data_IF_228545190872
#
_entry.id   IF_228545190872
#
_cell.length_a   1.000
_cell.length_b   1.000
_cell.length_c   1.000
_cell.angle_alpha   90.00
_cell.angle_beta   90.00
_cell.angle_gamma   90.00
#
_symmetry.space_group_name_H-M   'P 1'
#
loop_
_entity.id
_entity.type
_entity.pdbx_description
1 polymer ?
#
# COMPACT_ATOMS: atom_id res chain seq x y z
N UNK A 1 40.51 -11.15 -1.48
CA UNK A 1 39.94 -10.31 -2.56
C UNK A 1 38.79 -10.42 -2.58
N UNK A 2 38.03 -9.21 -3.03
CA UNK A 2 36.36 -8.44 -3.03
C UNK A 2 36.87 -8.49 -4.80
N UNK A 3 35.87 -9.36 -5.38
CA UNK A 3 35.83 -9.22 -6.77
C UNK A 3 34.47 -7.89 -6.73
N UNK A 4 34.53 -6.78 -7.48
CA UNK A 4 33.74 -5.42 -7.63
C UNK A 4 32.33 -5.94 -8.75
N UNK A 5 31.35 -5.88 -8.19
CA UNK A 5 30.24 -5.71 -8.87
C UNK A 5 30.11 -5.69 -9.75
N UNK A 6 30.58 -4.82 -11.13
CA UNK A 6 30.83 -4.56 -12.21
C UNK A 6 31.86 -5.35 -12.93
N UNK A 7 32.43 -6.48 -12.29
CA UNK A 7 33.20 -7.45 -12.66
C UNK A 7 32.16 -8.80 -12.61
N UNK A 8 31.75 -9.22 -11.69
CA UNK A 8 30.37 -9.94 -12.03
C UNK A 8 29.54 -9.72 -12.77
N UNK A 9 29.40 -8.67 -13.35
CA UNK A 9 28.28 -8.38 -14.40
C UNK A 9 28.98 -8.23 -15.47
N UNK A 10 30.01 -8.26 -15.51
CA UNK A 10 31.09 -8.15 -16.91
C UNK A 10 30.41 -9.21 -17.05
N UNK A 11 31.46 -10.50 -16.63
CA UNK A 11 31.70 -12.06 -16.95
C UNK A 11 30.35 -12.61 -16.92
N UNK A 12 29.00 -12.15 -16.43
CA UNK A 12 27.97 -12.94 -16.48
C UNK A 12 26.88 -12.28 -17.63
N UNK A 13 27.63 -11.02 -18.41
CA UNK A 13 26.95 -10.77 -19.62
C UNK A 13 27.78 -11.66 -20.98
N UNK A 14 29.15 -12.44 -20.43
CA UNK A 14 29.69 -12.76 -21.53
C UNK A 14 29.32 -13.99 -21.73
N UNK A 15 28.84 -14.77 -19.97
CA UNK A 15 28.53 -16.21 -19.83
C UNK A 15 27.05 -16.48 -20.42
N UNK A 16 26.29 -15.77 -20.31
CA UNK A 16 24.92 -15.81 -20.25
C UNK A 16 24.41 -14.50 -20.63
N UNK A 17 24.36 -13.95 -22.04
CA UNK A 17 24.05 -13.14 -22.66
C UNK A 17 22.54 -12.84 -22.53
N UNK A 18 22.08 -13.95 -22.75
CA UNK A 18 20.64 -14.07 -23.12
C UNK A 18 20.06 -13.72 -21.71
N UNK A 19 20.24 -15.01 -20.77
CA UNK A 19 19.27 -14.74 -20.07
C UNK A 19 19.78 -13.46 -18.70
N UNK A 20 20.96 -12.34 -18.73
CA UNK A 20 21.46 -11.16 -18.43
C UNK A 20 20.35 -10.18 -19.20
N UNK A 21 19.60 -10.18 -20.90
CA UNK A 21 19.23 -9.59 -21.20
C UNK A 21 17.84 -10.01 -20.89
N UNK A 22 17.32 -11.08 -20.60
CA UNK A 22 16.05 -11.39 -19.90
C UNK A 22 16.13 -10.79 -18.46
N UNK A 23 16.68 -11.36 -17.56
CA UNK A 23 16.61 -10.60 -16.18
C UNK A 23 16.40 -8.86 -16.25
N UNK A 24 17.66 -8.62 -17.09
CA UNK A 24 16.74 -6.66 -17.33
C UNK A 24 15.69 -6.19 -17.77
N UNK A 25 15.09 -6.82 -18.61
CA UNK A 25 13.87 -6.90 -19.54
C UNK A 25 12.95 -7.10 -17.84
N UNK A 26 12.87 -7.88 -17.02
CA UNK A 26 12.15 -8.13 -16.26
C UNK A 26 12.45 -6.89 -14.75
N UNK A 27 13.56 -5.89 -15.15
CA UNK A 27 13.79 -5.25 -13.74
C UNK A 27 12.69 -4.51 -13.75
N UNK A 28 12.31 -4.72 -11.73
CA UNK A 28 11.21 -3.73 -11.55
C UNK A 28 11.61 -2.58 -11.43
N UNK A 29 10.55 -1.85 -12.38
CA UNK A 29 10.46 -0.48 -12.20
C UNK A 29 10.33 0.02 -10.80
N UNK A 30 11.04 0.97 -10.47
CA UNK A 30 10.86 1.60 -9.08
C UNK A 30 9.79 2.50 -9.38
N UNK A 31 8.86 2.82 -8.72
CA UNK A 31 8.18 4.05 -9.48
C UNK A 31 8.62 5.25 -8.05
N UNK A 32 8.59 6.46 -8.32
CA UNK A 32 8.78 7.68 -7.79
C UNK A 32 7.95 8.07 -6.62
N UNK A 33 8.30 7.49 -5.73
CA UNK A 33 6.80 7.53 -4.32
C UNK A 33 7.24 8.86 -3.82
N UNK A 34 6.11 9.81 -3.31
CA UNK A 34 5.94 11.14 -2.96
C UNK A 34 4.97 11.36 -2.01
N UNK A 35 5.48 10.91 -1.07
CA UNK A 35 4.59 11.48 0.18
C UNK A 35 5.25 12.96 0.72
N UNK A 36 4.30 13.96 0.49
CA UNK A 36 4.43 15.94 1.27
C UNK A 36 4.67 15.46 2.34
N UNK A 37 4.66 14.80 3.60
CA UNK A 37 5.28 14.90 5.11
C UNK A 37 4.65 13.47 5.84
N UNK A 38 5.17 13.88 6.86
CA UNK A 38 4.19 12.74 7.94
C UNK A 38 2.40 13.00 8.08
N UNK A 39 2.03 11.93 8.34
CA UNK A 39 0.22 11.73 8.13
C UNK A 39 0.34 12.14 6.91
N UNK A 40 0.34 12.15 5.46
CA UNK A 40 -0.13 12.66 4.37
C UNK A 40 -0.49 11.19 3.50
N UNK A 41 -0.07 10.29 4.11
CA UNK A 41 -0.29 8.92 3.75
C UNK A 41 -0.12 7.61 4.51
N UNK A 42 -0.43 6.28 4.43
CA UNK A 42 -1.15 5.24 5.59
C UNK A 42 -0.89 4.17 4.80
N UNK A 43 0.05 2.78 4.88
CA UNK A 43 0.29 2.04 4.47
C UNK A 43 -0.67 1.29 4.93
N UNK A 44 -1.60 0.16 5.02
CA UNK A 44 -1.72 -0.82 5.76
C UNK A 44 -1.82 -1.84 4.86
N UNK A 45 -1.40 -3.08 5.79
CA UNK A 45 -0.96 -4.18 5.29
C UNK A 45 -1.24 -5.20 6.73
N UNK A 46 -1.26 -6.52 6.35
CA UNK A 46 -1.98 -7.41 6.37
C UNK A 46 -0.77 -9.10 6.70
N UNK A 47 -0.65 -9.56 7.62
CA UNK A 47 0.44 -10.35 7.55
C UNK A 47 -0.22 -11.90 8.04
N UNK A 48 -0.43 -12.72 7.00
CA UNK A 48 -1.39 -13.68 7.03
C UNK A 48 -0.34 -15.28 6.89
N UNK A 49 1.21 -15.28 7.28
CA UNK A 49 1.71 -16.14 7.16
C UNK A 49 1.84 -17.08 8.25
N UNK A 50 1.52 -16.47 9.65
CA UNK A 50 0.93 -17.09 11.00
C UNK A 50 -0.29 -17.64 10.94
N UNK A 51 -1.33 -17.13 9.88
CA UNK A 51 -2.48 -17.61 10.10
C UNK A 51 -2.99 -18.76 10.39
N UNK A 52 -1.76 -20.36 10.03
CA UNK A 52 -2.23 -21.24 10.49
C UNK A 52 -1.66 -21.78 11.81
N UNK A 53 -1.32 -20.77 12.87
CA UNK A 53 -0.86 -20.89 14.14
C UNK A 53 -1.89 -19.87 14.89
N UNK A 54 -2.84 -19.15 14.26
CA UNK A 54 -4.16 -18.29 14.99
C UNK A 54 -3.54 -17.14 15.24
N UNK A 55 -2.38 -16.81 14.22
CA UNK A 55 -1.90 -15.24 14.30
C UNK A 55 -1.71 -14.29 13.41
N UNK A 56 -3.01 -13.74 12.82
CA UNK A 56 -3.19 -12.67 12.00
C UNK A 56 -2.24 -11.10 12.55
N UNK A 57 -1.52 -10.71 11.82
CA UNK A 57 -0.79 -9.74 12.24
C UNK A 57 -1.47 -8.33 11.19
N UNK A 58 -1.71 -7.09 11.68
CA UNK A 58 -1.92 -5.92 11.23
C UNK A 58 -1.23 -4.96 11.43
N UNK A 59 -0.83 -4.08 10.48
CA UNK A 59 -0.12 -2.89 10.73
C UNK A 59 -0.60 -2.02 9.45
N UNK A 60 0.25 -0.77 10.49
CA UNK A 60 0.03 0.68 9.52
C UNK A 60 1.40 0.80 9.32
N UNK A 61 1.89 1.93 8.18
CA UNK A 61 3.01 2.62 8.63
C UNK A 61 3.28 3.99 7.56
N UNK A 62 3.11 5.02 8.11
CA UNK A 62 3.61 6.45 7.91
C UNK A 62 3.98 5.88 6.46
N UNK A 63 3.95 6.14 5.17
CA UNK A 63 4.67 6.64 4.27
C UNK A 63 5.75 7.37 3.45
N UNK A 64 6.08 8.51 4.63
CA UNK A 64 6.99 9.41 4.47
C UNK A 64 8.01 9.18 5.18
N UNK A 65 7.54 8.68 6.79
CA UNK A 65 8.40 8.47 8.28
C UNK A 65 8.96 7.09 7.98
N UNK A 66 8.46 5.89 7.56
CA UNK A 66 8.42 4.96 7.42
C UNK A 66 8.07 4.23 9.27
N UNK A 67 7.67 5.19 9.81
CA UNK A 67 7.59 4.63 11.27
C UNK A 67 6.21 4.14 11.16
N UNK A 68 5.67 2.85 12.49
CA UNK A 68 4.77 2.13 12.30
C UNK A 68 3.67 3.14 13.06
N UNK A 69 2.52 3.16 13.03
CA UNK A 69 1.60 3.87 13.15
C UNK A 69 0.81 2.81 14.44
N UNK A 70 0.48 1.41 14.21
CA UNK A 70 0.35 0.36 14.90
C UNK A 70 0.88 -0.88 14.27
N UNK A 71 0.84 -1.92 15.05
CA UNK A 71 1.38 -3.28 14.82
C UNK A 71 0.77 -3.93 16.09
N UNK A 72 -0.71 -4.96 15.62
CA UNK A 72 -1.62 -5.47 16.23
C UNK A 72 -2.19 -7.01 15.49
N UNK A 73 -1.59 -8.04 16.91
CA UNK A 73 -2.23 -9.35 16.26
C UNK A 73 -3.61 -9.52 16.61
N UNK A 74 -4.52 -9.99 15.96
CA UNK A 74 -5.69 -11.03 16.12
C UNK A 74 -5.53 -12.55 15.54
N UNK A 75 -6.57 -13.12 16.51
CA UNK A 75 -6.96 -14.38 16.20
C UNK A 75 -7.61 -14.76 14.42
N UNK A 76 -8.28 -13.57 14.25
CA UNK A 76 -8.84 -13.43 12.73
C UNK A 76 -8.65 -12.29 11.75
N UNK A 77 -8.34 -12.27 10.26
CA UNK A 77 -8.50 -11.50 9.11
C UNK A 77 -10.03 -10.83 8.56
N UNK A 78 -10.65 -11.53 8.93
CA UNK A 78 -11.87 -11.85 8.50
C UNK A 78 -13.03 -10.74 9.05
N UNK A 79 -12.24 -10.09 9.64
CA UNK A 79 -13.29 -8.79 10.65
C UNK A 79 -12.81 -7.61 10.17
N UNK A 80 -13.24 -7.14 9.41
CA UNK A 80 -12.65 -5.63 9.02
C UNK A 80 -12.82 -4.80 10.01
N UNK A 81 -13.77 -4.84 10.81
CA UNK A 81 -13.97 -3.77 12.22
C UNK A 81 -13.16 -3.80 12.82
N UNK A 82 -12.15 -5.11 12.82
CA UNK A 82 -10.88 -5.38 14.10
C UNK A 82 -9.77 -4.04 13.45
N UNK A 83 -9.99 -3.98 12.00
CA UNK A 83 -8.88 -3.33 11.56
C UNK A 83 -9.12 -1.60 11.21
N UNK A 84 -10.89 -1.33 11.17
CA UNK A 84 -11.13 -0.13 11.84
C UNK A 84 -10.88 0.10 13.18
N UNK A 85 -10.80 -0.54 13.81
CA UNK A 85 -10.74 -0.16 15.61
C UNK A 85 -9.08 0.38 15.41
N UNK A 86 -8.19 -0.46 15.10
CA UNK A 86 -7.09 -0.41 15.35
C UNK A 86 -6.67 1.17 14.28
N UNK A 87 -7.49 1.70 13.15
CA UNK A 87 -7.22 3.13 12.19
C UNK A 87 -7.74 3.83 13.13
N UNK A 88 -9.01 4.00 14.16
CA UNK A 88 -9.56 4.78 15.06
C UNK A 88 -8.87 4.99 16.02
N UNK A 89 -8.24 3.82 16.66
CA UNK A 89 -7.15 4.54 17.90
C UNK A 89 -6.42 5.20 17.82
N UNK A 90 -5.51 4.56 16.02
CA UNK A 90 -4.37 5.41 15.93
C UNK A 90 -4.80 6.49 15.18
N UNK A 91 -6.10 7.25 15.04
CA UNK A 91 -6.18 8.48 14.61
C UNK A 91 -6.23 9.53 16.21
N UNK A 92 -7.16 8.76 16.67
CA UNK A 92 -7.35 9.45 18.57
C UNK A 92 -5.77 9.53 18.86
N UNK A 93 -5.00 8.57 18.81
CA UNK A 93 -3.40 9.24 19.34
C UNK A 93 -2.77 10.07 18.51
N UNK A 94 -3.09 9.95 17.61
CA UNK A 94 -2.07 11.14 16.97
C UNK A 94 -2.83 12.58 16.63
N UNK A 95 -4.31 12.45 17.02
CA UNK A 95 -5.66 13.54 16.98
C UNK A 95 -5.63 14.06 15.45
N UNK A 96 -5.21 13.39 14.60
CA UNK A 96 -5.25 14.07 13.12
C UNK A 96 -5.69 12.69 12.39
N UNK A 97 -6.53 12.75 11.75
CA UNK A 97 -6.78 11.88 10.15
C UNK A 97 -5.65 11.92 9.40
N UNK A 98 -5.41 10.78 8.27
CA UNK A 98 -4.12 10.68 7.59
C UNK A 98 -5.26 11.25 6.21
N UNK A 99 -4.27 11.88 5.44
CA UNK A 99 -5.01 12.29 3.80
C UNK A 99 -5.30 11.20 3.22
N UNK A 100 -3.97 10.20 2.78
CA UNK A 100 -4.56 9.07 2.25
C UNK A 100 -4.35 7.50 2.38
N UNK A 101 -5.15 6.69 2.24
CA UNK A 101 -4.75 5.03 3.00
C UNK A 101 -5.03 4.64 1.21
N UNK A 102 -3.35 3.66 1.86
CA UNK A 102 -2.85 2.67 0.67
C UNK A 102 -3.34 1.53 1.72
N UNK A 103 -3.90 0.49 1.03
CA UNK A 103 -4.33 -0.69 1.09
C UNK A 103 -4.16 -1.75 0.23
N UNK A 104 -3.80 -2.70 0.38
CA UNK A 104 -4.33 -4.23 -0.64
C UNK A 104 -6.08 -4.18 -0.90
N UNK A 105 -6.48 -5.26 -1.95
CA UNK A 105 -7.82 -4.79 -2.12
C UNK A 105 -8.47 -5.98 -1.57
N UNK A 106 -7.62 -6.25 -0.64
CA UNK A 106 -8.47 -6.86 0.69
C UNK A 106 -9.95 -6.50 1.15
N UNK A 107 -10.95 -7.61 1.46
CA UNK A 107 -11.71 -7.07 2.17
C UNK A 107 -11.69 -6.63 3.40
N UNK A 108 -10.88 -6.90 4.35
CA UNK A 108 -10.47 -6.61 5.46
C UNK A 108 -10.14 -5.16 5.63
N UNK A 109 -10.13 -4.80 4.78
CA UNK A 109 -9.54 -3.06 5.08
C UNK A 109 -11.19 -1.95 4.19
N UNK A 110 -11.96 -2.67 3.95
CA UNK A 110 -13.23 -2.17 3.28
C UNK A 110 -14.19 -1.14 4.46
N UNK A 111 -14.16 -1.69 5.50
CA UNK A 111 -14.54 -0.45 6.64
C UNK A 111 -13.39 0.68 6.50
N UNK A 112 -12.32 0.52 6.70
CA UNK A 112 -11.34 1.71 6.86
C UNK A 112 -11.33 2.82 5.86
N UNK A 113 -12.01 1.69 4.76
CA UNK A 113 -12.19 2.74 2.93
C UNK A 113 -13.03 3.09 2.92
N UNK A 114 -14.39 3.03 3.37
CA UNK A 114 -15.90 4.06 3.55
C UNK A 114 -15.43 4.78 4.94
N UNK A 115 -15.09 4.82 5.77
CA UNK A 115 -14.83 5.72 7.19
C UNK A 115 -14.15 6.89 6.78
N UNK A 116 -12.70 6.47 5.71
CA UNK A 116 -11.72 7.37 5.18
C UNK A 116 -12.81 8.41 4.15
N UNK A 117 -13.57 7.76 3.30
CA UNK A 117 -14.14 8.67 2.46
C UNK A 117 -15.21 9.04 3.29
N UNK A 118 -15.76 8.90 3.97
CA UNK A 118 -16.89 9.88 4.98
C UNK A 118 -16.03 11.50 6.03
N UNK A 119 -14.73 10.88 6.11
CA UNK A 119 -13.87 11.49 7.24
C UNK A 119 -13.42 13.28 5.86
N UNK A 120 -13.40 12.98 4.77
CA UNK A 120 -12.84 13.60 3.78
C UNK A 120 -13.43 14.18 2.66
N UNK A 121 -15.28 13.33 3.25
CA UNK A 121 -16.15 13.68 2.04
C UNK A 121 -16.15 15.64 1.85
N UNK A 122 -15.51 16.19 2.59
CA UNK A 122 -16.11 18.08 2.74
C UNK A 122 -14.69 18.42 2.38
N UNK A 123 -13.45 17.55 2.06
CA UNK A 123 -12.29 18.12 1.61
C UNK A 123 -12.37 18.73 0.42
N UNK A 124 -11.66 20.10 0.05
CA UNK A 124 -11.70 20.36 -1.51
C UNK A 124 -10.03 20.26 -1.64
N UNK A 125 -9.63 19.29 -1.44
CA UNK A 125 -7.85 19.14 -2.07
C UNK A 125 -8.22 17.81 -3.21
N UNK A 126 -7.26 18.09 -3.97
CA UNK A 126 -6.65 17.09 -5.25
C UNK A 126 -7.58 15.78 -5.09
N UNK A 127 -6.67 15.29 -3.65
CA UNK A 127 -7.54 13.87 -3.09
C UNK A 127 -8.72 13.87 -2.59
N UNK A 128 -9.82 14.51 -2.69
CA UNK A 128 -10.86 14.47 -2.04
C UNK A 128 -11.54 12.96 -2.63
N UNK A 129 -12.85 12.68 -1.95
CA UNK A 129 -13.93 11.77 -2.58
C UNK A 129 -13.02 10.20 -3.09
N UNK A 130 -12.94 9.79 -4.27
CA UNK A 130 -12.87 8.97 -4.62
C UNK A 130 -11.13 8.41 -4.95
N UNK A 131 -10.59 9.56 -4.24
CA UNK A 131 -8.43 9.25 -4.62
C UNK A 131 -7.91 9.02 -2.96
N UNK A 132 -9.34 9.22 -2.18
CA UNK A 132 -8.59 9.21 -0.57
C UNK A 132 -7.94 7.66 -0.13
N UNK A 133 -8.30 7.01 -1.18
CA UNK A 133 -8.22 5.11 -1.04
C UNK A 133 -7.54 4.31 -2.63
N UNK A 134 -5.96 4.17 -1.80
CA UNK A 134 -5.68 3.78 -3.28
C UNK A 134 -5.54 2.26 -3.10
N UNK A 135 -5.59 1.40 -3.81
CA UNK A 135 -6.34 -0.22 -3.99
C UNK A 135 -4.91 -0.52 -4.21
N UNK A 136 -4.45 -1.70 -3.95
CA UNK A 136 -3.21 -2.28 -5.24
C UNK A 136 -2.11 -1.49 -5.12
N UNK A 137 -1.00 -2.73 -5.34
CA UNK A 137 0.62 -2.23 -5.44
C UNK A 137 0.69 -0.79 -6.96
N UNK A 138 -0.36 -1.02 -7.85
CA UNK A 138 -0.30 -0.18 -9.17
C UNK A 138 -0.34 0.74 -9.42
N UNK A 139 -1.14 1.68 -8.07
CA UNK A 139 -1.82 2.92 -8.35
C UNK A 139 -1.48 3.78 -8.12
N UNK A 140 0.05 3.42 -7.27
CA UNK A 140 0.76 5.03 -7.20
C UNK A 140 1.46 5.71 -7.80
N UNK A 141 1.92 5.33 -9.18
CA UNK A 141 2.16 6.14 -10.22
C UNK A 141 1.10 7.02 -11.03
N UNK A 142 0.15 6.69 -10.57
CA UNK A 142 -1.27 7.52 -11.58
C UNK A 142 -1.43 9.01 -10.81
N UNK A 143 -1.46 8.58 -9.28
CA UNK A 143 -1.73 10.15 -8.39
C UNK A 143 -0.60 11.04 -8.90
N UNK A 144 0.36 11.16 -10.34
CA UNK A 144 1.29 11.90 -10.38
C UNK A 144 0.46 12.54 -11.57
N UNK A 145 -0.11 11.68 -12.41
CA UNK A 145 -1.30 12.16 -13.71
C UNK A 145 -2.98 11.77 -13.49
N UNK A 146 -3.19 12.99 -12.51
CA UNK A 146 -4.33 12.96 -12.62
C UNK A 146 -5.37 12.40 -12.82
N UNK A 147 -5.72 11.02 -12.79
CA UNK A 147 -6.27 10.65 -13.02
C UNK A 147 -7.24 9.63 -12.28
N UNK A 148 -8.77 9.95 -11.83
CA UNK A 148 -9.59 9.02 -11.19
C UNK A 148 -9.65 7.84 -11.86
N UNK A 149 -9.54 6.44 -10.83
CA UNK A 149 -10.33 5.32 -11.10
C UNK A 149 -10.88 4.97 -9.83
N UNK A 150 -12.16 4.69 -10.18
CA UNK A 150 -12.80 4.05 -9.90
C UNK A 150 -14.48 3.77 -11.46
N UNK A 151 -14.03 3.04 -12.17
CA UNK A 151 -15.33 2.72 -12.47
C UNK A 151 -15.24 0.99 -13.17
N UNK A 152 -15.63 0.48 -12.04
CA UNK A 152 -15.75 -1.12 -11.78
C UNK A 152 -17.31 -1.23 -12.24
N UNK A 153 -17.46 -1.58 -13.55
CA UNK A 153 -18.77 -2.82 -14.41
C UNK A 153 -19.53 -3.13 -13.38
N UNK A 154 -20.27 -2.98 -13.12
CA UNK A 154 -21.75 -3.71 -12.43
C UNK A 154 -21.93 -4.84 -13.57
N UNK A 155 -21.68 -5.96 -13.48
CA UNK A 155 -22.21 -7.14 -13.89
C UNK A 155 -23.48 -7.77 -13.73
N UNK A 156 -24.74 -6.34 -13.87
CA UNK A 156 -25.93 -7.58 -13.84
C UNK A 156 -26.33 -8.13 -15.16
N UNK A 157 -26.25 -9.39 -14.24
CA UNK A 157 -27.11 -10.40 -15.50
C UNK A 157 -28.71 -10.22 -15.62
N UNK A 158 -28.49 -10.38 -17.07
CA UNK A 158 -29.75 -10.70 -17.80
C UNK A 158 -29.94 -11.11 -18.95
#
# INVERSE_FOLDING_TARGET
MKTTHHKVTEVMKILDPEGTHLRKAHRLKRRVYCAKGPNYIWHLDGYDKLKPYGFCIHGAIDGFSTKHIWLEVSDTNNNPKLILKYFLDSMKSIEKATRIILCDAGTENSDVCILQQFFRYNASDAFAKHRIVIIGKSQISELNVGGALYDNKVDSGG
#
